data_IF_352317326424
#
_entry.id   IF_352317326424
#
_cell.length_a   1.000
_cell.length_b   1.000
_cell.length_c   1.000
_cell.angle_alpha   90.00
_cell.angle_beta   90.00
_cell.angle_gamma   90.00
#
_symmetry.space_group_name_H-M   'P 1'
#
loop_
_entity.id
_entity.type
_entity.pdbx_description
1 polymer ?
#
# COMPACT_ATOMS: atom_id res chain seq x y z
N UNK A 1 -10.28 10.50 -23.89
CA UNK A 1 -10.60 10.84 -22.22
C UNK A 1 -9.37 11.02 -21.39
N UNK A 2 -9.94 11.74 -20.38
CA UNK A 2 -9.12 12.18 -19.53
C UNK A 2 -8.66 11.40 -18.17
N UNK A 3 -7.93 11.36 -17.93
CA UNK A 3 -7.94 10.92 -16.22
C UNK A 3 -6.85 11.56 -15.54
N UNK A 4 -7.48 12.28 -14.70
CA UNK A 4 -6.84 12.31 -12.91
C UNK A 4 -6.56 11.70 -11.81
N UNK A 5 -5.38 11.00 -11.97
CA UNK A 5 -4.90 10.29 -10.58
C UNK A 5 -4.13 11.03 -9.38
N UNK A 6 -5.08 10.96 -8.33
CA UNK A 6 -4.71 11.72 -7.11
C UNK A 6 -4.16 11.15 -6.07
N UNK A 7 -3.23 11.50 -5.56
CA UNK A 7 -2.29 10.58 -4.42
C UNK A 7 -1.34 11.25 -3.42
N UNK A 8 -1.09 11.38 -2.00
CA UNK A 8 -0.08 11.57 -1.70
C UNK A 8 1.01 11.60 -2.31
N UNK A 9 1.80 10.59 -2.35
CA UNK A 9 2.97 10.77 -3.65
C UNK A 9 2.95 9.67 -4.56
N UNK A 10 3.73 10.22 -5.93
CA UNK A 10 4.07 9.01 -6.20
C UNK A 10 5.17 8.02 -5.95
N UNK A 11 5.99 8.10 -4.77
CA UNK A 11 6.68 7.54 -3.87
C UNK A 11 5.78 6.09 -3.30
N UNK A 12 6.80 5.29 -2.64
CA UNK A 12 6.90 4.45 -1.90
C UNK A 12 5.06 2.99 -2.55
N UNK A 13 5.08 2.25 -2.11
CA UNK A 13 4.28 1.31 -2.44
C UNK A 13 2.96 1.43 -3.07
N UNK A 14 2.03 2.83 -2.44
CA UNK A 14 0.88 3.03 -3.24
C UNK A 14 1.24 3.61 -4.55
N UNK A 15 1.67 5.11 -4.19
CA UNK A 15 2.08 5.45 -5.44
C UNK A 15 3.00 4.77 -6.50
N UNK A 16 4.43 3.82 -6.27
CA UNK A 16 4.49 2.83 -7.32
C UNK A 16 2.87 2.26 -8.07
N UNK A 17 2.03 1.31 -7.52
CA UNK A 17 0.96 0.73 -8.50
C UNK A 17 0.41 1.89 -9.42
N UNK A 18 -0.03 3.00 -8.28
CA UNK A 18 -0.14 4.60 -8.95
C UNK A 18 0.53 4.57 -10.50
N UNK A 19 1.92 4.67 -10.28
CA UNK A 19 3.03 5.03 -10.96
C UNK A 19 2.98 3.87 -12.88
N UNK A 20 2.84 2.86 -12.57
CA UNK A 20 2.28 1.66 -13.26
C UNK A 20 1.31 1.87 -14.21
N UNK A 21 0.05 2.14 -13.26
CA UNK A 21 -1.39 2.40 -13.87
C UNK A 21 -1.17 3.25 -14.46
N UNK A 22 -0.35 4.15 -14.05
CA UNK A 22 -0.63 6.10 -14.98
C UNK A 22 0.36 5.64 -16.59
N UNK A 23 1.48 4.71 -16.65
CA UNK A 23 2.57 4.66 -17.57
C UNK A 23 1.13 4.01 -18.34
N UNK A 24 1.07 2.64 -17.96
CA UNK A 24 0.33 1.60 -18.85
C UNK A 24 -0.72 2.17 -19.81
N UNK A 25 -1.60 3.41 -19.00
CA UNK A 25 -2.70 4.07 -19.60
C UNK A 25 -2.35 5.13 -20.68
N UNK A 26 -1.26 5.60 -20.44
CA UNK A 26 -0.23 6.38 -21.58
C UNK A 26 0.03 5.22 -22.49
N UNK A 27 0.37 4.25 -22.27
CA UNK A 27 0.72 3.65 -23.41
C UNK A 27 0.19 2.89 -24.24
N UNK A 28 -1.92 2.99 -23.47
CA UNK A 28 -2.98 2.29 -24.28
C UNK A 28 -3.56 4.35 -25.29
N UNK A 29 -2.77 5.59 -24.99
CA UNK A 29 -3.20 6.32 -25.74
C UNK A 29 -4.51 7.13 -24.68
N UNK A 30 -4.54 6.71 -23.56
CA UNK A 30 -5.00 7.88 -22.34
C UNK A 30 -4.33 8.99 -22.31
N UNK A 31 -4.79 9.98 -22.07
CA UNK A 31 -4.54 11.04 -21.58
C UNK A 31 -4.45 11.62 -20.35
N UNK A 32 -3.43 10.99 -19.45
CA UNK A 32 -3.45 10.52 -17.96
C UNK A 32 -2.35 11.32 -17.39
N UNK A 33 -3.25 11.93 -16.09
CA UNK A 33 -2.26 13.13 -15.76
C UNK A 33 -2.24 12.57 -14.10
N UNK A 34 -1.15 12.85 -13.00
CA UNK A 34 -0.82 12.44 -11.65
C UNK A 34 -0.94 14.15 -11.15
N UNK A 35 -1.51 14.20 -9.98
CA UNK A 35 -2.28 15.25 -8.63
C UNK A 35 -1.07 14.82 -7.24
N UNK A 36 -0.25 14.84 -7.12
CA UNK A 36 0.43 15.15 -5.38
C UNK A 36 0.63 15.88 -4.84
N UNK A 37 0.91 15.57 -3.59
CA UNK A 37 0.92 16.48 -2.65
C UNK A 37 2.83 16.96 -2.16
N UNK A 38 3.54 15.32 -2.66
CA UNK A 38 4.71 14.94 -2.18
C UNK A 38 5.12 14.62 -4.02
N UNK A 39 6.25 14.45 -5.05
CA UNK A 39 6.75 14.38 -5.86
C UNK A 39 7.75 14.04 -5.94
N UNK A 40 8.24 12.81 -6.17
CA UNK A 40 9.81 12.67 -5.86
C UNK A 40 10.10 12.26 -7.31
N UNK A 41 9.44 12.19 -8.16
CA UNK A 41 10.03 11.52 -9.72
C UNK A 41 10.21 12.85 -10.55
N UNK A 42 10.94 13.00 -11.44
CA UNK A 42 11.20 14.26 -12.43
C UNK A 42 10.18 13.47 -13.50
N UNK A 43 9.08 13.02 -13.74
CA UNK A 43 8.70 12.67 -14.66
C UNK A 43 7.51 13.87 -14.71
N UNK A 44 7.18 14.53 -16.05
CA UNK A 44 6.53 15.61 -16.61
C UNK A 44 5.22 15.41 -16.34
N UNK A 45 4.74 14.29 -16.41
CA UNK A 45 2.66 14.18 -16.41
C UNK A 45 2.54 14.03 -14.50
N UNK A 46 3.47 14.50 -13.67
CA UNK A 46 3.14 14.62 -12.38
C UNK A 46 3.47 15.96 -12.22
N UNK A 47 2.27 16.56 -11.52
CA UNK A 47 2.10 17.77 -10.91
C UNK A 47 1.85 17.95 -9.50
N UNK A 48 2.93 18.75 -8.68
CA UNK A 48 3.21 18.82 -7.23
C UNK A 48 2.19 19.95 -6.67
N UNK A 49 1.08 19.53 -6.10
CA UNK A 49 -0.04 20.48 -5.54
C UNK A 49 0.65 20.99 -4.00
N UNK A 50 1.18 22.72 -3.80
CA UNK A 50 1.72 23.14 -2.17
C UNK A 50 0.02 23.18 -1.83
N UNK A 51 0.03 23.09 -0.24
CA UNK A 51 -0.86 22.97 0.53
C UNK A 51 -0.90 25.07 0.26
N UNK A 52 -2.34 25.41 0.40
CA UNK A 52 -3.05 26.74 0.33
C UNK A 52 -2.42 27.69 1.28
N UNK A 53 -1.31 28.39 1.16
CA UNK A 53 -0.86 29.38 2.30
C UNK A 53 -1.84 30.76 2.25
N UNK A 54 -2.78 30.31 1.85
CA UNK A 54 -3.40 32.04 1.59
C UNK A 54 -5.06 31.85 2.57
N UNK A 55 -4.91 30.88 3.54
CA UNK A 55 -6.13 30.89 4.32
C UNK A 55 -6.16 32.09 5.14
N UNK A 56 -5.34 33.10 5.02
CA UNK A 56 -5.00 34.61 5.98
C UNK A 56 -3.62 34.78 5.20
N UNK A 57 -4.04 35.64 4.17
CA UNK A 57 -3.08 36.41 3.34
C UNK A 57 -1.45 36.26 3.71
N UNK A 58 -0.95 36.70 3.13
CA UNK A 58 0.68 36.52 2.57
C UNK A 58 1.77 37.37 3.51
N UNK A 59 0.67 38.30 4.46
CA UNK A 59 0.92 39.23 5.73
C UNK A 59 1.77 38.65 6.56
N UNK A 60 3.39 38.69 6.83
CA UNK A 60 3.91 37.92 7.69
C UNK A 60 4.07 38.22 9.17
N UNK A 61 3.01 39.43 9.29
CA UNK A 61 2.20 39.87 10.66
C UNK A 61 1.29 38.45 11.38
N UNK A 62 0.27 38.56 10.16
CA UNK A 62 -0.70 37.69 10.34
C UNK A 62 -0.17 36.00 10.66
N UNK A 63 1.09 35.92 9.86
CA UNK A 63 1.69 34.42 9.95
C UNK A 63 2.52 34.36 11.45
N UNK A 64 3.25 35.59 11.87
CA UNK A 64 3.94 35.65 13.12
C UNK A 64 2.26 35.36 14.31
N UNK A 65 1.36 36.19 14.09
CA UNK A 65 0.43 36.05 14.95
C UNK A 65 -0.18 34.37 15.12
N UNK A 66 -0.66 33.70 14.30
CA UNK A 66 -0.25 32.68 14.16
C UNK A 66 0.22 31.81 15.19
N UNK A 67 1.82 31.74 14.92
CA UNK A 67 2.58 30.88 15.22
C UNK A 67 2.51 31.43 16.62
N UNK A 68 2.65 32.52 17.78
CA UNK A 68 2.22 33.26 18.73
C UNK A 68 1.28 32.61 19.41
N UNK A 69 -0.20 32.66 18.75
CA UNK A 69 -1.40 32.25 19.33
C UNK A 69 -1.59 30.21 19.19
N UNK A 70 -0.67 29.36 18.51
CA UNK A 70 -0.63 28.32 18.36
C UNK A 70 0.68 28.06 19.62
N UNK A 71 1.25 28.52 20.08
CA UNK A 71 2.19 28.45 20.87
C UNK A 71 1.46 28.87 22.07
N UNK A 72 0.13 29.72 22.07
CA UNK A 72 -0.69 30.19 23.28
C UNK A 72 -1.63 28.69 23.59
N UNK A 73 -1.79 27.68 22.98
CA UNK A 73 -2.60 26.95 22.74
C UNK A 73 -4.01 27.41 22.18
N UNK A 74 -4.00 28.23 21.24
CA UNK A 74 -5.17 29.10 20.56
C UNK A 74 -5.30 28.31 19.27
N UNK A 75 -6.02 28.17 18.91
CA UNK A 75 -6.38 27.36 17.17
C UNK A 75 -7.74 27.83 16.64
N UNK A 76 -7.63 28.70 15.32
CA UNK A 76 -8.06 29.60 14.43
C UNK A 76 -9.13 28.65 13.89
N UNK A 77 -8.78 27.58 13.28
CA UNK A 77 -9.62 26.58 12.81
C UNK A 77 -9.29 24.86 12.98
N UNK A 78 -10.60 24.59 12.43
CA UNK A 78 -11.13 22.64 12.81
C UNK A 78 -9.44 22.07 12.49
N UNK A 79 -8.62 22.42 11.50
CA UNK A 79 -7.60 21.62 10.98
C UNK A 79 -6.55 21.48 11.95
N UNK A 80 -6.15 22.75 12.40
CA UNK A 80 -4.98 23.52 13.89
C UNK A 80 -5.29 22.54 15.08
N UNK A 81 -6.89 22.43 15.92
CA UNK A 81 -7.32 21.67 16.21
C UNK A 81 -7.16 19.65 16.39
N UNK A 82 -7.58 19.46 15.06
CA UNK A 82 -6.97 18.69 14.74
C UNK A 82 -5.79 17.56 14.60
N UNK A 83 -5.11 18.40 13.86
CA UNK A 83 -3.83 18.37 14.01
C UNK A 83 -3.27 18.12 15.19
N UNK A 84 -3.43 18.96 16.06
CA UNK A 84 -2.67 18.82 18.10
C UNK A 84 -3.07 18.04 18.91
N UNK A 85 -4.55 17.54 18.29
CA UNK A 85 -4.98 16.38 18.96
C UNK A 85 -4.56 15.16 18.78
N UNK A 86 -4.45 15.04 17.00
CA UNK A 86 -3.35 13.83 16.95
C UNK A 86 -2.00 13.60 17.20
N UNK A 87 -1.57 14.93 16.91
CA UNK A 87 -0.02 15.37 17.68
C UNK A 87 0.18 14.81 18.96
N UNK A 88 -0.89 15.02 20.02
CA UNK A 88 -0.62 14.59 21.27
C UNK A 88 -0.51 13.01 21.29
N UNK A 89 -1.72 12.86 20.69
CA UNK A 89 -1.61 10.83 20.93
C UNK A 89 -0.35 10.30 20.42
N UNK A 90 0.25 10.58 18.79
CA UNK A 90 1.16 9.94 18.32
C UNK A 90 2.27 10.32 18.63
N UNK A 91 2.72 11.45 19.87
CA UNK A 91 3.96 11.32 20.56
C UNK A 91 4.16 10.74 21.57
N UNK A 92 2.71 9.28 22.13
CA UNK A 92 2.53 8.55 22.95
C UNK A 92 2.97 7.20 22.10
N UNK A 93 1.73 6.95 21.26
CA UNK A 93 1.94 6.15 20.02
C UNK A 93 2.56 6.11 18.83
N UNK A 94 3.41 5.66 18.64
CA UNK A 94 3.64 5.72 16.24
C UNK A 94 3.23 4.81 15.78
N UNK A 95 1.78 4.81 15.74
CA UNK A 95 1.23 3.97 14.37
C UNK A 95 0.31 5.11 12.92
N UNK A 96 0.02 4.41 11.87
CA UNK A 96 -0.31 5.44 11.08
C UNK A 96 -1.98 6.17 11.60
N UNK A 97 -2.48 7.37 11.69
CA UNK A 97 -3.40 7.77 11.63
C UNK A 97 -3.39 9.32 11.13
N UNK A 98 -4.66 9.10 10.16
CA UNK A 98 -4.41 10.28 9.06
C UNK A 98 -6.18 11.40 9.21
N UNK A 99 -5.86 12.52 9.24
CA UNK A 99 -6.79 13.19 9.61
C UNK A 99 -7.82 13.36 8.16
N UNK A 100 -9.10 13.95 8.07
CA UNK A 100 -9.89 13.70 6.52
C UNK A 100 -9.69 14.76 6.30
N UNK A 101 -9.84 15.86 6.96
CA UNK A 101 -9.24 17.16 7.24
C UNK A 101 -7.88 18.14 6.67
N UNK A 102 -7.79 18.62 5.68
CA UNK A 102 -6.51 19.33 5.09
C UNK A 102 -6.11 20.71 4.97
N UNK A 103 -5.42 20.75 4.11
CA UNK A 103 -5.07 22.58 3.88
C UNK A 103 -5.09 22.50 2.47
N UNK A 104 -5.20 21.26 1.86
CA UNK A 104 -5.30 21.18 0.47
C UNK A 104 -6.61 21.61 0.20
N UNK A 105 -7.07 22.48 -1.05
CA UNK A 105 -8.26 22.51 -1.40
C UNK A 105 -7.97 22.23 -3.44
N UNK A 106 -7.84 20.91 -3.29
CA UNK A 106 -8.04 19.83 -4.07
C UNK A 106 -8.71 19.95 -5.09
N UNK A 107 -9.88 20.32 -4.66
CA UNK A 107 -11.16 20.05 -5.79
C UNK A 107 -11.05 21.94 -6.50
N UNK A 108 -10.75 22.55 -6.10
CA UNK A 108 -10.35 23.41 -6.85
C UNK A 108 -9.19 23.66 -8.03
N UNK A 109 -8.33 22.58 -7.83
CA UNK A 109 -6.95 22.35 -9.11
C UNK A 109 -7.53 22.25 -10.60
N UNK A 110 -7.02 23.06 -11.06
CA UNK A 110 -6.95 23.02 -12.63
C UNK A 110 -7.11 21.79 -13.10
N UNK A 111 -6.30 20.57 -12.83
CA UNK A 111 -6.57 19.65 -13.38
C UNK A 111 -7.52 18.43 -13.03
N UNK A 112 -8.23 19.09 -12.05
CA UNK A 112 -10.00 18.65 -11.64
C UNK A 112 -10.71 18.89 -13.16
N UNK A 113 -10.77 20.59 -13.41
CA UNK A 113 -11.78 20.85 -14.35
C UNK A 113 -11.33 19.85 -15.62
N UNK A 114 -10.20 19.37 -15.72
CA UNK A 114 -9.76 19.42 -17.01
C UNK A 114 -9.95 17.82 -17.25
N UNK A 115 -9.92 17.40 -16.47
CA UNK A 115 -10.30 15.55 -17.09
C UNK A 115 -11.46 15.43 -16.53
N UNK A 116 -11.91 13.94 -17.09
CA UNK A 116 -13.29 13.44 -17.73
C UNK A 116 -13.41 12.40 -16.59
N UNK A 117 -12.52 11.70 -15.63
CA UNK A 117 -12.56 11.07 -14.70
C UNK A 117 -11.42 11.16 -13.52
N UNK A 118 -11.90 11.44 -12.48
CA UNK A 118 -10.77 11.66 -11.43
C UNK A 118 -10.25 9.96 -10.62
N UNK A 119 -9.21 9.42 -10.56
CA UNK A 119 -8.88 8.42 -9.57
C UNK A 119 -8.04 8.76 -8.71
N UNK A 120 -8.94 8.56 -7.14
CA UNK A 120 -8.37 8.55 -6.41
C UNK A 120 -7.68 7.30 -5.72
N UNK A 121 -6.31 6.93 -4.79
CA UNK A 121 -5.25 6.47 -4.48
C UNK A 121 -4.92 6.65 -3.05
N UNK A 122 -3.67 6.84 -2.62
CA UNK A 122 -3.59 6.89 -1.04
C UNK A 122 -3.88 8.45 -1.46
N UNK A 123 -4.94 8.85 -0.20
CA UNK A 123 -5.32 10.69 -0.42
C UNK A 123 -5.15 10.74 1.09
N UNK A 124 -4.70 10.32 1.80
CA UNK A 124 -4.96 10.37 3.68
C UNK A 124 -3.77 11.56 3.60
N UNK A 125 -4.36 12.71 4.05
CA UNK A 125 -3.24 13.67 4.34
C UNK A 125 -2.89 14.70 3.25
N UNK A 126 -3.70 14.44 2.24
CA UNK A 126 -3.42 15.64 1.35
C UNK A 126 -5.10 15.80 0.69
N UNK A 127 -5.86 15.04 0.46
CA UNK A 127 -7.53 15.42 0.35
C UNK A 127 -8.33 15.89 1.15
N UNK A 128 -8.42 17.09 1.21
CA UNK A 128 -9.58 17.59 2.16
C UNK A 128 -11.00 17.00 1.83
N UNK A 129 -11.57 15.56 2.35
CA UNK A 129 -12.26 14.91 2.36
C UNK A 129 -13.85 15.71 2.13
N UNK A 130 -13.86 16.47 3.11
CA UNK A 130 -15.65 17.18 3.12
C UNK A 130 -15.83 18.67 1.97
N UNK A 131 -14.70 19.25 1.63
CA UNK A 131 -14.71 19.91 0.45
C UNK A 131 -15.06 18.99 -0.99
N UNK A 132 -13.92 18.00 -1.26
CA UNK A 132 -13.36 17.47 -2.40
C UNK A 132 -14.63 16.62 -3.05
N UNK A 133 -15.30 15.86 -2.16
CA UNK A 133 -16.84 15.32 -2.45
C UNK A 133 -17.65 16.33 -2.49
N UNK A 134 -18.31 17.13 -1.56
CA UNK A 134 -18.84 18.30 -1.79
C UNK A 134 -18.81 18.86 -3.40
N UNK A 135 -17.54 19.42 -3.85
CA UNK A 135 -17.25 20.45 -4.89
C UNK A 135 -17.39 19.36 -6.48
N UNK A 136 -16.56 18.41 -5.89
CA UNK A 136 -16.33 17.70 -7.29
C UNK A 136 -17.54 16.75 -7.83
N UNK A 137 -17.99 17.21 -9.11
CA UNK A 137 -19.26 16.21 -9.93
C UNK A 137 -19.07 15.64 -10.79
N UNK A 138 -17.67 15.45 -10.86
CA UNK A 138 -17.45 14.35 -12.78
C UNK A 138 -17.28 12.95 -11.73
N UNK A 139 -17.10 11.94 -12.70
CA UNK A 139 -16.82 10.57 -12.09
C UNK A 139 -15.75 10.49 -11.17
N UNK A 140 -15.82 9.78 -10.16
CA UNK A 140 -14.61 9.39 -8.91
C UNK A 140 -15.06 8.02 -9.39
N UNK A 141 -13.31 7.38 -9.07
CA UNK A 141 -12.64 5.58 -8.86
C UNK A 141 -12.46 6.23 -7.53
N UNK A 142 -12.48 5.21 -6.82
CA UNK A 142 -11.40 5.19 -5.71
C UNK A 142 -10.69 3.83 -5.68
N UNK A 143 -9.88 3.50 -5.82
CA UNK A 143 -8.49 2.15 -5.88
C UNK A 143 -8.64 2.47 -4.22
N UNK A 144 -8.76 1.73 -3.70
CA UNK A 144 -8.42 1.35 -2.21
C UNK A 144 -7.18 0.58 -2.10
N UNK A 145 -6.50 1.59 -1.62
CA UNK A 145 -4.59 1.05 -1.61
C UNK A 145 -4.69 1.12 -0.11
N UNK A 146 -5.53 1.12 0.83
CA UNK A 146 -5.82 0.83 2.14
C UNK A 146 -7.30 1.07 2.56
N UNK A 147 -7.13 0.59 4.17
CA UNK A 147 -8.66 0.43 4.42
C UNK A 147 -9.48 1.95 5.21
N UNK A 148 -8.30 2.93 5.12
CA UNK A 148 -8.26 3.97 5.91
C UNK A 148 -10.29 4.75 4.96
N UNK A 149 -10.19 4.58 3.74
CA UNK A 149 -11.41 5.16 2.90
C UNK A 149 -13.00 4.90 3.82
N UNK A 150 -12.90 3.26 4.58
CA UNK A 150 -14.02 2.71 4.97
C UNK A 150 -13.75 3.33 6.92
N UNK A 151 -12.43 3.61 7.31
CA UNK A 151 -12.47 3.47 8.66
C UNK A 151 -11.92 5.52 9.04
N UNK A 152 -11.89 5.50 10.65
CA UNK A 152 -12.01 7.01 10.65
C UNK A 152 -10.42 7.47 10.49
N UNK A 153 -9.61 7.45 11.44
CA UNK A 153 -8.45 7.72 10.84
C UNK A 153 -7.19 6.86 10.98
N UNK A 154 -7.79 5.75 11.01
CA UNK A 154 -6.93 4.14 10.89
C UNK A 154 -6.84 4.02 9.58
N UNK A 155 -5.51 3.51 9.32
CA UNK A 155 -5.49 2.88 7.88
C UNK A 155 -5.71 1.22 7.65
N UNK A 156 -5.96 0.14 8.80
CA UNK A 156 -6.03 -0.60 9.18
C UNK A 156 -7.14 -0.93 10.03
N UNK A 157 -7.65 -1.89 9.66
CA UNK A 157 -8.95 -2.62 10.76
C UNK A 157 -8.26 -3.47 12.06
N UNK A 158 -7.08 -4.09 12.15
CA UNK A 158 -6.50 -4.76 12.92
C UNK A 158 -5.60 -3.80 13.77
N UNK A 159 -5.04 -2.80 13.28
CA UNK A 159 -4.54 -1.45 13.90
C UNK A 159 -5.46 -0.93 14.77
N UNK A 160 -6.65 -0.67 13.98
CA UNK A 160 -7.66 0.00 15.15
C UNK A 160 -8.27 -0.96 16.20
N UNK A 161 -8.09 -2.34 15.81
CA UNK A 161 -8.33 -3.33 17.03
C UNK A 161 -7.89 -3.03 18.33
N UNK A 162 -6.50 -3.13 18.11
CA UNK A 162 -5.37 -3.06 19.43
C UNK A 162 -5.46 -1.64 19.90
N UNK A 163 -5.99 -0.62 18.98
CA UNK A 163 -5.42 1.18 19.66
C UNK A 163 -6.76 1.81 19.71
N UNK A 164 -7.84 1.15 19.20
CA UNK A 164 -9.08 1.96 18.87
C UNK A 164 -9.48 3.08 20.49
N UNK A 165 -8.93 2.45 21.92
CA UNK A 165 -9.15 3.26 22.96
C UNK A 165 -8.66 4.52 22.97
N UNK A 166 -7.48 4.45 22.41
CA UNK A 166 -6.74 5.86 22.63
C UNK A 166 -6.74 6.79 21.66
N UNK A 167 -7.24 6.35 20.44
CA UNK A 167 -7.82 7.10 19.36
C UNK A 167 -9.56 7.62 19.32
N UNK A 168 -10.14 6.60 19.97
CA UNK A 168 -12.09 6.86 19.76
C UNK A 168 -12.56 8.07 19.54
N UNK A 169 -12.51 8.88 20.39
CA UNK A 169 -12.78 10.17 19.80
C UNK A 169 -12.65 10.58 18.48
N UNK A 170 -11.34 10.80 18.08
CA UNK A 170 -10.81 10.79 16.57
C UNK A 170 -11.31 10.25 15.47
N UNK A 171 -11.46 8.98 16.14
CA UNK A 171 -11.53 7.59 14.89
C UNK A 171 -12.87 7.78 14.55
N UNK A 172 -14.25 8.46 15.58
CA UNK A 172 -15.67 7.77 15.33
C UNK A 172 -15.73 9.75 14.86
N UNK A 173 -15.01 10.99 14.98
CA UNK A 173 -15.38 12.11 14.42
C UNK A 173 -14.96 11.66 13.45
N UNK A 174 -13.99 11.33 12.81
CA UNK A 174 -13.31 11.20 11.46
C UNK A 174 -14.29 10.54 10.48
N UNK A 175 -14.62 8.86 11.24
CA UNK A 175 -15.37 8.22 10.31
C UNK A 175 -16.61 9.01 10.45
N UNK A 176 -17.43 9.74 11.08
CA UNK A 176 -18.52 10.42 10.46
C UNK A 176 -18.35 11.28 9.91
N UNK A 177 -17.75 12.53 9.94
CA UNK A 177 -16.66 13.46 8.28
C UNK A 177 -16.77 12.74 7.32
N UNK A 178 -16.10 11.50 7.30
CA UNK A 178 -15.91 10.11 5.83
C UNK A 178 -17.71 10.14 5.28
N UNK A 179 -18.44 9.78 6.39
CA UNK A 179 -19.16 8.99 6.21
C UNK A 179 -20.53 10.24 5.13
N UNK A 180 -20.36 11.06 6.12
CA UNK A 180 -21.19 12.44 5.49
C UNK A 180 -21.41 12.61 3.92
N UNK A 181 -19.69 12.74 3.79
CA UNK A 181 -19.08 13.36 2.33
C UNK A 181 -19.26 12.31 1.39
N UNK A 182 -18.88 11.60 1.78
CA UNK A 182 -19.69 10.29 0.84
C UNK A 182 -20.87 9.91 0.19
N UNK A 183 -21.84 9.87 1.57
CA UNK A 183 -22.86 9.22 1.20
C UNK A 183 -23.43 10.72 0.67
N UNK A 184 -23.46 11.84 0.68
CA UNK A 184 -23.42 13.08 -0.18
C UNK A 184 -23.01 12.90 -1.59
N UNK A 185 -22.38 12.09 -2.03
CA UNK A 185 -21.62 11.87 -3.36
C UNK A 185 -22.33 10.96 -4.03
N UNK A 186 -22.85 11.19 -5.22
CA UNK A 186 -23.49 10.18 -6.18
C UNK A 186 -22.96 9.46 -7.20
N UNK A 187 -21.64 10.46 -7.58
CA UNK A 187 -20.72 9.85 -8.77
C UNK A 187 -19.63 9.31 -8.04
N UNK A 188 -19.58 8.16 -7.07
CA UNK A 188 -18.68 7.44 -6.69
C UNK A 188 -18.75 6.08 -6.83
N UNK A 189 -17.33 5.55 -7.88
CA UNK A 189 -16.71 4.41 -7.68
C UNK A 189 -15.88 3.53 -7.19
N UNK A 190 -16.24 2.36 -6.72
CA UNK A 190 -14.72 1.61 -6.12
C UNK A 190 -14.11 0.98 -6.55
N UNK A 191 -12.78 1.12 -6.92
CA UNK A 191 -12.01 -0.33 -6.67
C UNK A 191 -11.21 -1.10 -5.79
N UNK A 192 -11.33 -2.30 -5.87
CA UNK A 192 -10.72 -3.29 -4.48
C UNK A 192 -9.79 -3.88 -5.65
N UNK A 193 -8.70 -3.83 -4.42
CA UNK A 193 -7.53 -4.64 -5.36
C UNK A 193 -7.26 -5.89 -4.54
N UNK A 194 -7.76 -6.42 -3.93
CA UNK A 194 -8.60 -7.91 -4.10
C UNK A 194 -9.58 -8.05 -3.26
N UNK A 195 -10.06 -9.33 -3.20
CA UNK A 195 -11.59 -10.02 -2.71
C UNK A 195 -11.80 -9.38 -1.28
N UNK A 196 -10.53 -9.47 -0.01
CA UNK A 196 -10.97 -9.41 1.04
C UNK A 196 -11.18 -7.85 1.26
N UNK A 197 -10.38 -6.70 0.02
CA UNK A 197 -10.51 -5.75 -0.18
C UNK A 197 -11.80 -5.13 -0.04
N UNK A 198 -12.51 -5.73 -1.07
CA UNK A 198 -14.20 -5.79 -1.40
C UNK A 198 -14.46 -6.20 -0.44
N UNK A 199 -14.87 -7.43 0.08
CA UNK A 199 -15.52 -7.74 1.36
C UNK A 199 -15.32 -7.08 2.82
N UNK A 200 -14.08 -6.20 2.94
CA UNK A 200 -13.97 -4.99 3.52
C UNK A 200 -15.07 -4.16 3.09
N UNK A 201 -15.04 -3.16 2.15
CA UNK A 201 -15.53 -2.16 1.45
C UNK A 201 -17.45 -3.07 1.83
N UNK A 202 -17.48 -4.07 1.22
CA UNK A 202 -19.28 -4.08 1.39
C UNK A 202 -19.47 -4.43 3.16
N UNK A 203 -19.00 -4.36 4.40
CA UNK A 203 -19.03 -4.49 5.59
C UNK A 203 -19.44 -2.86 5.69
N UNK A 204 -18.98 -2.14 4.97
CA UNK A 204 -18.87 -0.53 5.50
C UNK A 204 -20.09 0.26 5.00
N UNK A 205 -21.09 0.17 5.73
CA UNK A 205 -21.88 0.44 5.52
C UNK A 205 -22.51 1.79 4.15
N UNK A 206 -21.43 3.04 4.26
CA UNK A 206 -21.51 4.41 2.90
C UNK A 206 -20.83 3.48 2.01
N UNK A 207 -20.17 2.51 2.32
CA UNK A 207 -19.24 1.91 1.01
C UNK A 207 -20.02 1.02 0.49
N UNK A 208 -21.05 0.14 0.70
CA UNK A 208 -21.57 -1.28 0.69
C UNK A 208 -21.82 -1.20 -0.82
N UNK A 209 -22.90 -0.02 -0.76
CA UNK A 209 -24.23 0.56 -2.19
C UNK A 209 -23.15 1.23 -3.05
N UNK A 210 -22.09 1.25 -3.10
CA UNK A 210 -21.09 1.97 -4.13
C UNK A 210 -20.86 0.72 -5.18
N UNK A 211 -20.55 1.06 -6.44
CA UNK A 211 -20.20 0.18 -7.34
C UNK A 211 -18.86 -0.29 -7.16
N UNK A 212 -18.25 -1.81 -7.30
CA UNK A 212 -17.27 -2.33 -6.26
C UNK A 212 -16.38 -3.35 -7.56
N UNK A 213 -15.91 -2.77 -8.34
CA UNK A 213 -14.65 -3.44 -9.26
C UNK A 213 -13.49 -4.24 -9.12
N UNK A 214 -13.70 -5.40 -8.91
CA UNK A 214 -11.87 -6.20 -8.72
C UNK A 214 -10.79 -5.60 -9.57
N UNK A 215 -9.81 -4.76 -9.09
CA UNK A 215 -8.73 -4.61 -10.52
C UNK A 215 -7.53 -5.20 -9.53
N UNK A 216 -6.70 -5.65 -10.01
CA UNK A 216 -5.70 -5.95 -9.38
C UNK A 216 -4.61 -4.94 -9.00
N UNK A 217 -3.38 -4.54 -8.38
CA UNK A 217 -2.60 -3.83 -8.78
C UNK A 217 -1.46 -4.20 -9.70
N UNK A 218 -1.36 -3.25 -10.69
CA UNK A 218 -0.26 -3.31 -11.87
C UNK A 218 1.27 -3.25 -11.05
N UNK A 219 1.69 -4.30 -11.68
CA UNK A 219 3.02 -4.88 -11.23
C UNK A 219 3.90 -5.40 -12.26
N UNK A 220 5.01 -4.28 -12.38
CA UNK A 220 5.75 -4.49 -14.01
C UNK A 220 6.62 -5.80 -14.08
N UNK A 221 6.37 -6.56 -14.48
CA UNK A 221 7.43 -8.18 -14.67
C UNK A 221 9.20 -7.25 -15.44
N UNK A 222 9.15 -6.89 -15.74
CA UNK A 222 10.61 -6.02 -16.55
C UNK A 222 10.87 -5.61 -15.17
N UNK A 223 10.38 -4.96 -13.91
CA UNK A 223 11.48 -4.08 -12.80
C UNK A 223 11.99 -5.74 -12.13
N UNK A 224 11.68 -6.64 -12.39
CA UNK A 224 11.87 -8.00 -11.86
C UNK A 224 12.64 -8.91 -12.55
N UNK A 225 14.17 -9.25 -12.57
CA UNK A 225 14.49 -9.66 -13.35
C UNK A 225 14.69 -11.70 -12.87
N UNK A 226 14.39 -12.74 -13.08
CA UNK A 226 14.67 -14.12 -12.78
C UNK A 226 15.70 -14.77 -12.91
N UNK A 227 16.62 -14.52 -11.96
CA UNK A 227 17.90 -14.71 -12.07
C UNK A 227 18.05 -16.51 -11.86
N UNK A 228 19.06 -17.27 -12.16
CA UNK A 228 19.29 -18.68 -11.87
C UNK A 228 19.79 -18.43 -10.25
N UNK A 229 19.19 -19.31 -9.51
CA UNK A 229 19.47 -19.29 -7.91
C UNK A 229 21.12 -19.28 -7.39
N UNK A 230 21.89 -20.05 -8.06
CA UNK A 230 23.36 -20.00 -7.73
C UNK A 230 23.76 -19.15 -8.11
N UNK A 231 23.86 -17.99 -9.43
CA UNK A 231 24.22 -17.04 -9.67
C UNK A 231 23.64 -15.81 -8.58
N UNK A 232 22.19 -15.73 -8.21
CA UNK A 232 22.06 -14.93 -6.66
C UNK A 232 22.51 -15.29 -5.33
N UNK A 233 22.76 -16.27 -4.98
CA UNK A 233 23.52 -16.60 -4.25
C UNK A 233 24.77 -16.27 -4.04
N UNK A 234 25.51 -16.59 -5.29
CA UNK A 234 26.47 -16.01 -5.23
C UNK A 234 27.09 -14.44 -5.15
N UNK A 235 26.37 -14.02 -6.14
CA UNK A 235 26.22 -12.68 -5.75
C UNK A 235 26.14 -12.07 -4.12
N UNK A 236 25.17 -12.45 -3.64
CA UNK A 236 25.03 -12.08 -2.41
C UNK A 236 26.02 -12.37 -0.85
N UNK A 237 26.80 -13.91 -1.65
CA UNK A 237 28.01 -14.08 -0.87
C UNK A 237 26.99 -15.14 0.48
N UNK A 238 26.32 -16.03 -0.49
CA UNK A 238 25.65 -16.86 0.17
C UNK A 238 26.56 -18.25 -0.11
N UNK A 239 26.21 -18.84 0.63
CA UNK A 239 26.70 -20.95 0.20
C UNK A 239 25.33 -20.98 -0.26
N UNK A 240 25.77 -21.83 -1.27
CA UNK A 240 24.97 -22.54 -2.24
C UNK A 240 24.69 -23.87 -1.28
N UNK A 241 24.83 -23.97 -0.45
CA UNK A 241 24.75 -25.45 -0.15
C UNK A 241 23.52 -24.88 1.30
N UNK A 242 23.20 -23.85 1.35
CA UNK A 242 22.45 -23.44 2.48
C UNK A 242 20.25 -23.38 1.74
N UNK A 243 19.71 -23.56 2.69
CA UNK A 243 18.39 -23.19 2.29
C UNK A 243 18.23 -22.07 2.91
N UNK A 244 17.85 -21.06 1.94
CA UNK A 244 17.52 -19.90 2.06
C UNK A 244 16.36 -19.67 1.91
N UNK A 245 15.08 -18.74 3.12
CA UNK A 245 14.44 -18.36 3.18
C UNK A 245 14.61 -16.54 2.70
N UNK A 246 13.60 -16.12 2.41
CA UNK A 246 13.65 -14.29 2.45
C UNK A 246 12.37 -13.62 3.11
N UNK A 247 12.16 -12.57 3.88
CA UNK A 247 11.10 -11.51 4.24
C UNK A 247 11.81 -10.42 4.20
N UNK A 248 10.45 -9.52 3.62
CA UNK A 248 10.34 -7.93 3.21
C UNK A 248 9.65 -7.20 3.62
N UNK A 249 10.04 -6.37 4.65
CA UNK A 249 9.32 -5.75 5.21
C UNK A 249 9.69 -4.16 5.11
N UNK A 250 8.95 -2.86 5.38
CA UNK A 250 9.45 -1.22 5.59
C UNK A 250 10.17 -1.47 6.61
N UNK A 251 9.66 -1.89 7.67
CA UNK A 251 10.43 -1.97 9.28
C UNK A 251 10.38 -3.45 9.86
N UNK A 252 10.88 -3.88 10.75
CA UNK A 252 10.61 -5.28 11.36
C UNK A 252 10.04 -4.81 12.66
N UNK A 253 9.72 -3.70 13.39
CA UNK A 253 8.98 -2.97 14.67
C UNK A 253 7.31 -3.37 14.26
N UNK A 254 7.33 -3.56 13.10
CA UNK A 254 6.00 -3.24 12.06
C UNK A 254 5.27 -4.96 12.61
N UNK A 255 4.14 -4.66 13.98
CA UNK A 255 4.16 -6.21 14.08
C UNK A 255 2.80 -6.87 13.27
N UNK A 256 2.32 -5.85 12.65
CA UNK A 256 1.24 -6.39 11.50
C UNK A 256 2.34 -7.51 10.40
N UNK A 257 3.82 -7.33 10.34
CA UNK A 257 3.79 -8.09 9.37
C UNK A 257 4.71 -9.51 10.37
N UNK A 258 4.79 -9.70 11.20
CA UNK A 258 4.53 -10.35 11.92
C UNK A 258 6.02 -11.57 11.71
N UNK A 259 7.11 -10.45 12.08
CA UNK A 259 8.66 -11.12 12.13
C UNK A 259 9.37 -11.61 13.11
N UNK A 260 8.52 -11.32 14.24
CA UNK A 260 8.52 -11.74 15.49
C UNK A 260 8.43 -13.67 15.23
N UNK A 261 7.37 -13.83 15.07
CA UNK A 261 6.72 -15.31 14.43
C UNK A 261 7.37 -15.83 13.56
N UNK A 262 8.27 -15.25 12.74
CA UNK A 262 9.05 -15.72 11.88
C UNK A 262 10.37 -16.01 12.30
N UNK A 263 10.64 -15.13 12.91
CA UNK A 263 12.08 -15.52 13.82
C UNK A 263 11.57 -17.24 14.64
N UNK A 264 10.59 -16.73 15.74
CA UNK A 264 10.14 -18.07 16.35
C UNK A 264 10.31 -19.37 15.20
N UNK A 265 9.59 -19.43 14.34
CA UNK A 265 9.20 -20.59 12.93
C UNK A 265 10.71 -20.43 13.06
N UNK A 266 11.76 -20.00 12.76
CA UNK A 266 13.34 -20.56 12.67
C UNK A 266 13.70 -21.07 13.54
N UNK A 267 13.23 -20.97 15.07
CA UNK A 267 13.75 -21.83 15.94
C UNK A 267 13.17 -23.33 16.01
N UNK A 268 11.58 -23.53 15.74
CA UNK A 268 11.11 -24.63 15.47
C UNK A 268 11.72 -25.58 14.30
N UNK A 269 12.24 -24.89 13.75
CA UNK A 269 12.68 -25.63 12.03
C UNK A 269 13.97 -26.20 12.49
N UNK A 270 14.57 -25.33 13.40
CA UNK A 270 15.91 -26.37 14.26
C UNK A 270 17.03 -26.34 13.18
N UNK A 271 17.05 -25.69 11.66
CA UNK A 271 18.05 -25.96 11.03
C UNK A 271 19.20 -25.40 10.91
N UNK A 272 20.10 -25.40 10.87
CA UNK A 272 21.59 -24.48 10.83
C UNK A 272 21.57 -23.82 9.64
N UNK A 273 21.32 -24.63 8.40
CA UNK A 273 21.70 -24.26 7.29
C UNK A 273 20.03 -23.35 6.54
N UNK A 274 19.42 -23.43 7.04
CA UNK A 274 18.52 -22.41 6.89
C UNK A 274 19.51 -21.09 7.01
N UNK A 275 19.29 -20.35 6.10
CA UNK A 275 19.31 -18.70 5.79
C UNK A 275 18.34 -18.04 6.31
N UNK A 276 17.94 -16.80 6.46
CA UNK A 276 16.43 -15.84 6.68
C UNK A 276 17.12 -14.69 6.20
N UNK A 277 16.94 -14.39 4.74
CA UNK A 277 17.36 -12.78 3.67
C UNK A 277 16.32 -11.82 4.51
N UNK A 278 16.41 -10.81 5.62
CA UNK A 278 15.86 -9.67 5.65
C UNK A 278 16.07 -8.82 5.07
N UNK A 279 14.65 -7.89 4.61
CA UNK A 279 15.02 -6.50 3.86
C UNK A 279 14.01 -6.06 4.70
N UNK A 280 14.66 -4.78 5.09
CA UNK A 280 13.91 -4.22 5.71
C UNK A 280 14.86 -3.09 6.81
N UNK A 281 13.83 -1.97 7.22
CA UNK A 281 14.45 -0.65 8.27
C UNK A 281 14.73 -1.88 9.61
N UNK A 282 16.12 -2.04 9.64
CA UNK A 282 16.70 -2.87 11.27
C UNK A 282 16.20 -1.63 12.02
N UNK A 283 15.03 -1.87 13.16
CA UNK A 283 14.57 -1.48 14.19
C UNK A 283 14.36 -1.98 15.12
N UNK A 284 14.65 -3.42 15.40
CA UNK A 284 14.42 -4.77 16.11
C UNK A 284 16.06 -5.21 16.28
N UNK A 285 16.36 -5.38 17.22
CA UNK A 285 17.32 -6.21 18.05
C UNK A 285 17.56 -7.34 17.42
N UNK A 286 18.47 -8.12 16.40
CA UNK A 286 18.43 -9.68 15.80
C UNK A 286 19.45 -10.28 16.05
N UNK A 287 19.53 -11.31 16.96
CA UNK A 287 20.35 -12.08 18.15
C UNK A 287 20.61 -13.37 17.06
N UNK A 288 19.59 -14.01 16.30
CA UNK A 288 19.86 -15.23 15.41
C UNK A 288 20.80 -15.62 14.47
N UNK A 289 21.82 -16.13 14.09
CA UNK A 289 23.47 -15.90 13.79
C UNK A 289 22.87 -17.08 12.08
N UNK A 290 21.60 -17.37 12.06
CA UNK A 290 20.26 -17.35 11.13
C UNK A 290 20.33 -16.46 10.08
N UNK A 291 20.15 -15.46 10.25
CA UNK A 291 19.44 -13.82 10.02
C UNK A 291 20.57 -13.40 9.50
N UNK A 292 20.33 -12.86 8.06
CA UNK A 292 21.31 -12.26 7.35
C UNK A 292 20.22 -10.52 7.18
N UNK A 293 20.44 -9.87 7.48
CA UNK A 293 19.59 -8.08 7.76
C UNK A 293 20.29 -7.71 6.38
N UNK A 294 19.87 -7.05 5.42
CA UNK A 294 20.51 -6.62 4.13
C UNK A 294 19.96 -5.27 4.41
N UNK A 295 19.58 -4.40 5.39
CA UNK A 295 18.73 -3.31 5.35
C UNK A 295 17.77 -3.38 4.15
N UNK A 296 17.45 -1.69 3.93
CA UNK A 296 16.23 -1.64 2.95
C UNK A 296 17.35 -1.27 2.09
N UNK A 297 16.44 -1.86 1.00
CA UNK A 297 16.86 -1.77 -0.61
C UNK A 297 15.76 -1.57 -1.65
N UNK A 298 16.12 -0.57 -2.19
CA UNK A 298 15.13 0.42 -3.20
C UNK A 298 15.78 -0.22 -4.87
N UNK A 299 16.41 -0.67 -4.81
CA UNK A 299 17.46 -1.48 -6.09
C UNK A 299 16.25 -2.22 -6.42
N UNK A 300 16.33 -2.34 -8.31
CA UNK A 300 15.05 -3.29 -8.60
C UNK A 300 15.82 -4.88 -8.40
N UNK A 301 16.99 -4.79 -8.90
CA UNK A 301 17.64 -6.00 -9.39
C UNK A 301 18.26 -6.48 -8.42
N UNK A 302 18.52 -5.62 -7.04
CA UNK A 302 19.22 -6.34 -5.98
C UNK A 302 18.03 -6.95 -5.37
N UNK A 303 16.74 -6.63 -5.61
CA UNK A 303 15.42 -7.12 -5.39
C UNK A 303 15.19 -8.30 -5.80
N UNK A 304 15.73 -8.62 -7.24
CA UNK A 304 15.32 -9.44 -7.76
C UNK A 304 16.40 -10.70 -7.08
N UNK A 305 17.93 -10.30 -6.97
CA UNK A 305 18.88 -11.30 -6.45
C UNK A 305 18.25 -12.08 -5.03
N UNK A 306 17.59 -11.41 -4.08
CA UNK A 306 17.29 -11.91 -3.05
C UNK A 306 15.99 -12.68 -3.15
N UNK A 307 15.10 -12.35 -4.39
CA UNK A 307 13.58 -13.31 -4.36
C UNK A 307 14.33 -14.76 -5.53
N UNK A 308 15.16 -13.94 -5.91
CA UNK A 308 15.69 -15.27 -6.56
C UNK A 308 16.77 -16.35 -6.11
N UNK A 309 17.77 -15.84 -4.91
CA UNK A 309 18.57 -16.33 -4.15
C UNK A 309 17.67 -17.52 -3.51
N UNK A 310 16.57 -17.37 -2.74
CA UNK A 310 15.34 -18.15 -1.94
C UNK A 310 15.17 -19.44 -2.76
N UNK A 311 14.44 -20.22 -1.74
CA UNK A 311 13.91 -21.60 -1.97
C UNK A 311 12.66 -21.07 -1.37
N UNK A 312 11.95 -20.22 -0.14
CA UNK A 312 11.03 -19.75 -0.38
C UNK A 312 11.01 -18.51 -0.13
N UNK A 313 9.69 -17.27 -0.01
CA UNK A 313 9.59 -16.09 0.21
C UNK A 313 8.61 -16.16 1.31
N UNK A 314 8.44 -15.57 2.39
CA UNK A 314 7.81 -16.18 3.38
C UNK A 314 7.67 -14.50 3.95
N UNK A 315 6.36 -14.62 4.23
CA UNK A 315 5.33 -12.78 4.56
C UNK A 315 3.75 -13.60 4.96
N UNK A 316 4.11 -13.79 6.49
CA UNK A 316 2.89 -14.22 6.88
C UNK A 316 2.52 -13.39 7.78
N UNK A 317 1.75 -12.38 6.98
CA UNK A 317 1.45 -10.63 7.29
C UNK A 317 -0.64 -11.01 8.32
N UNK A 318 -0.73 -10.17 9.32
CA UNK A 318 -2.08 -10.16 9.71
C UNK A 318 -2.95 -9.75 8.82
N UNK A 319 -2.66 -8.66 8.16
CA UNK A 319 -3.26 -8.00 7.23
C UNK A 319 -2.56 -7.45 5.97
N UNK A 320 -3.01 -7.22 4.60
CA UNK A 320 -2.60 -6.42 3.40
C UNK A 320 -3.68 -6.43 2.63
N UNK A 321 -3.20 -5.11 2.09
CA UNK A 321 -4.59 -4.47 1.02
C UNK A 321 -4.52 -5.14 -0.34
N UNK A 322 -3.28 -5.80 -0.26
CA UNK A 322 -3.00 -6.43 -1.78
C UNK A 322 -1.87 -6.98 -1.45
N UNK A 323 -0.53 -6.96 -0.91
CA UNK A 323 0.72 -7.17 -0.27
C UNK A 323 1.23 -7.98 -2.16
N UNK A 324 2.42 -6.69 -2.26
CA UNK A 324 2.74 -6.26 -3.25
C UNK A 324 3.84 -7.58 -3.59
N UNK A 325 5.15 -7.81 -2.87
CA UNK A 325 6.16 -8.58 -2.45
C UNK A 325 5.60 -10.10 -2.37
N UNK A 326 4.32 -10.55 -2.42
CA UNK A 326 4.11 -11.63 -3.33
C UNK A 326 4.29 -12.01 -4.41
N UNK A 327 3.68 -10.95 -5.50
CA UNK A 327 3.94 -11.02 -6.43
C UNK A 327 5.43 -10.83 -7.09
N UNK A 328 5.62 -9.78 -6.38
CA UNK A 328 7.18 -9.82 -6.95
C UNK A 328 8.15 -10.55 -6.75
N UNK A 329 7.59 -11.72 -5.85
CA UNK A 329 8.67 -13.50 -5.57
C UNK A 329 8.55 -13.92 -6.40
N UNK A 330 7.08 -14.19 -6.83
CA UNK A 330 6.54 -14.86 -7.96
C UNK A 330 7.02 -14.64 -8.92
N UNK A 331 7.07 -13.14 -9.35
CA UNK A 331 8.48 -12.65 -10.45
C UNK A 331 9.25 -13.28 -11.05
N UNK A 332 9.91 -13.52 -9.74
CA UNK A 332 11.39 -14.34 -9.91
C UNK A 332 11.61 -15.54 -9.49
N UNK A 333 9.80 -16.23 -9.85
CA UNK A 333 9.72 -17.56 -9.76
C UNK A 333 10.13 -18.79 -8.37
N UNK A 334 10.04 -17.41 -7.33
CA UNK A 334 10.03 -17.92 -5.94
C UNK A 334 9.08 -18.25 -5.40
N UNK A 335 8.60 -19.70 -4.72
CA UNK A 335 7.61 -20.08 -4.16
C UNK A 335 6.79 -19.15 -2.71
N UNK A 336 5.98 -19.21 -2.84
CA UNK A 336 5.56 -17.99 -1.48
C UNK A 336 5.07 -18.98 -0.24
N UNK A 337 5.50 -18.77 1.03
CA UNK A 337 4.58 -19.13 2.26
C UNK A 337 3.87 -17.55 3.26
N UNK A 338 2.50 -17.67 3.09
CA UNK A 338 1.75 -16.49 2.98
C UNK A 338 0.30 -16.94 4.26
N UNK A 339 -0.48 -15.94 4.96
CA UNK A 339 -1.14 -15.98 5.42
C UNK A 339 -2.24 -15.26 4.47
N UNK A 340 -3.66 -16.15 4.83
CA UNK A 340 -4.53 -16.00 3.93
C UNK A 340 -5.03 -14.38 3.56
N UNK A 341 -4.15 -13.56 3.07
CA UNK A 341 -4.69 -12.45 3.45
C UNK A 341 -4.21 -11.07 1.55
N UNK A 342 -5.09 -10.10 1.87
CA UNK A 342 -4.68 -9.25 0.50
C UNK A 342 -4.78 -10.74 -0.82
N UNK A 343 -3.40 -10.49 -1.77
CA UNK A 343 -3.61 -10.81 -2.70
C UNK A 343 -2.90 -12.81 -2.87
N UNK A 344 -2.52 -12.66 -2.04
CA UNK A 344 -1.77 -14.15 -1.28
C UNK A 344 -3.46 -14.86 -1.43
N UNK A 345 -4.31 -14.70 -0.46
CA UNK A 345 -5.20 -15.76 -0.31
C UNK A 345 -5.99 -16.24 -2.06
N UNK A 346 -6.06 -15.27 -2.98
CA UNK A 346 -6.51 -15.64 -4.12
C UNK A 346 -5.49 -16.55 -5.43
N UNK A 347 -4.26 -16.34 -5.05
CA UNK A 347 -3.47 -16.61 -6.20
C UNK A 347 -2.41 -17.76 -5.57
N UNK A 348 -2.51 -17.92 -4.33
CA UNK A 348 -1.28 -18.90 -3.61
C UNK A 348 -1.94 -19.97 -3.35
N UNK A 349 -1.34 -21.02 -4.19
CA UNK A 349 -1.81 -23.36 -3.87
C UNK A 349 -0.87 -23.60 -4.31
N UNK A 350 -0.75 -25.17 -4.07
CA UNK A 350 -0.18 -26.02 -4.64
C UNK A 350 0.93 -25.92 -5.70
N UNK A 351 0.77 -25.37 -6.53
CA UNK A 351 2.05 -24.86 -7.74
C UNK A 351 2.85 -23.58 -7.63
N UNK A 352 2.69 -23.14 -6.23
CA UNK A 352 3.35 -21.69 -6.05
C UNK A 352 3.81 -21.18 -5.33
N UNK A 353 3.23 -22.41 -3.86
CA UNK A 353 3.49 -22.07 -2.14
C UNK A 353 2.49 -22.34 -1.32
N UNK A 354 2.52 -21.93 -0.23
CA UNK A 354 1.20 -22.61 0.88
C UNK A 354 0.73 -21.34 1.44
N UNK A 355 -0.63 -21.65 2.10
CA UNK A 355 -1.02 -20.59 2.88
C UNK A 355 -0.86 -21.21 3.89
N UNK A 356 -0.31 -20.49 5.46
CA UNK A 356 -0.54 -20.55 6.50
C UNK A 356 -1.76 -20.09 7.58
N UNK A 357 -2.02 -20.34 8.78
CA UNK A 357 -2.34 -19.47 9.95
C UNK A 357 -0.99 -18.81 10.36
N UNK A 358 -0.98 -17.49 11.30
CA UNK A 358 -0.08 -16.47 12.03
C UNK A 358 0.76 -17.10 13.03
N UNK A 359 0.87 -18.30 13.47
CA UNK A 359 1.54 -18.45 14.54
C UNK A 359 3.01 -19.59 14.07
N UNK A 360 4.28 -19.19 14.55
CA UNK A 360 5.24 -19.52 14.54
C UNK A 360 5.35 -20.98 14.08
N UNK A 361 4.20 -21.89 14.64
CA UNK A 361 4.10 -23.44 14.30
C UNK A 361 3.75 -23.52 13.01
N UNK A 362 2.66 -23.37 12.50
CA UNK A 362 2.07 -22.66 11.44
C UNK A 362 3.01 -22.62 10.07
N UNK A 363 3.65 -21.48 10.25
CA UNK A 363 4.66 -20.74 9.29
C UNK A 363 5.72 -22.10 9.12
N UNK A 364 6.38 -22.01 10.14
CA UNK A 364 7.26 -23.42 9.78
C UNK A 364 7.02 -24.69 9.49
N UNK A 365 5.74 -25.29 9.39
CA UNK A 365 4.89 -26.09 9.08
C UNK A 365 4.71 -25.59 7.51
N UNK A 366 4.06 -25.48 7.17
CA UNK A 366 4.02 -24.30 5.75
C UNK A 366 5.35 -24.21 5.06
N UNK A 367 6.62 -23.35 5.95
CA UNK A 367 7.92 -23.95 5.20
C UNK A 367 8.48 -24.99 4.74
N UNK A 368 8.32 -26.27 5.83
CA UNK A 368 8.25 -27.80 5.39
C UNK A 368 7.53 -28.15 4.23
N UNK A 369 6.44 -27.97 4.55
CA UNK A 369 5.60 -28.59 3.22
C UNK A 369 6.13 -27.96 1.80
N UNK A 370 6.47 -26.80 1.64
CA UNK A 370 7.40 -25.85 0.57
C UNK A 370 8.54 -25.97 0.05
N UNK A 371 9.43 -26.67 1.46
CA UNK A 371 10.84 -27.26 0.83
C UNK A 371 10.34 -28.26 0.25
N UNK A 372 9.40 -29.25 1.02
CA UNK A 372 9.23 -30.30 0.50
C UNK A 372 9.07 -30.86 -0.95
N UNK A 373 8.37 -29.66 -1.85
CA UNK A 373 7.95 -29.78 -2.85
C UNK A 373 8.65 -29.27 -4.20
N UNK A 374 8.21 -29.77 -5.35
CA UNK A 374 9.50 -29.21 -6.44
C UNK A 374 8.35 -28.07 -7.19
N UNK A 375 8.91 -27.09 -7.69
CA UNK A 375 7.83 -26.01 -8.18
C UNK A 375 8.96 -26.00 -9.61
N UNK A 376 8.05 -25.61 -10.73
CA UNK A 376 8.04 -24.54 -11.95
C UNK A 376 8.41 -23.21 -11.70
N UNK A 377 9.60 -22.99 -11.96
CA UNK A 377 9.99 -21.32 -11.70
C UNK A 377 9.31 -20.35 -12.89
N UNK A 378 9.74 -20.94 -14.06
CA UNK A 378 8.96 -20.02 -15.40
C UNK A 378 7.65 -20.58 -15.13
N UNK A 379 6.65 -20.97 -15.10
CA UNK A 379 5.24 -21.18 -14.97
C UNK A 379 4.61 -20.27 -13.63
N UNK A 380 5.47 -20.49 -12.73
CA UNK A 380 5.46 -19.25 -11.65
C UNK A 380 5.00 -17.84 -11.83
N UNK A 381 6.70 -17.71 -12.60
CA UNK A 381 6.54 -16.02 -13.45
C UNK A 381 4.92 -16.02 -14.09
N UNK A 382 5.36 -17.17 -15.60
CA UNK A 382 4.09 -16.70 -16.33
C UNK A 382 2.56 -16.28 -15.81
N UNK A 383 2.12 -17.47 -14.75
CA UNK A 383 1.00 -17.22 -14.16
C UNK A 383 0.72 -15.66 -13.49
N UNK A 384 1.85 -15.40 -12.90
CA UNK A 384 1.49 -13.51 -11.97
C UNK A 384 1.91 -12.72 -13.25
N UNK A 385 2.69 -12.97 -14.14
CA UNK A 385 2.93 -12.01 -15.64
C UNK A 385 1.35 -11.77 -16.27
N UNK A 386 0.74 -13.03 -16.17
CA UNK A 386 -0.92 -12.67 -16.71
C UNK A 386 -1.83 -11.95 -16.38
N UNK A 387 -1.78 -12.35 -14.42
CA UNK A 387 -2.31 -11.46 -13.87
C UNK A 387 -1.87 -9.56 -13.55
N UNK A 388 -1.05 -9.74 -13.53
CA UNK A 388 -0.51 -7.98 -13.00
C UNK A 388 0.65 -7.42 -13.97
N UNK A 389 0.74 -8.13 -14.96
CA UNK A 389 0.92 -6.98 -16.25
C UNK A 389 0.47 -5.59 -16.34
N UNK A 390 1.09 -4.71 -16.20
CA UNK A 390 0.67 -3.13 -16.60
C UNK A 390 -0.42 -3.03 -17.29
N UNK A 391 -0.01 -3.44 -18.46
CA UNK A 391 -1.18 -3.29 -19.59
C UNK A 391 -2.46 -4.32 -19.51
N UNK A 392 -2.74 -5.10 -18.80
CA UNK A 392 -3.72 -6.10 -18.36
C UNK A 392 -4.80 -5.39 -17.54
N UNK A 393 -4.11 -4.71 -16.71
CA UNK A 393 -4.28 -4.01 -15.92
C UNK A 393 -5.00 -2.72 -16.76
N UNK A 394 -4.35 -2.35 -16.95
CA UNK A 394 -4.69 -0.61 -17.76
C UNK A 394 -5.67 -1.26 -18.31
N UNK A 395 -6.20 -2.36 -18.90
CA UNK A 395 -6.98 -2.59 -20.03
C UNK A 395 -8.46 -2.33 -19.02
N UNK A 396 -8.41 -3.13 -17.72
CA UNK A 396 -9.68 -3.33 -17.46
C UNK A 396 -9.78 -1.81 -16.85
N UNK A 397 -9.07 -0.94 -16.19
CA UNK A 397 -9.16 0.50 -16.02
C UNK A 397 -9.72 1.02 -17.08
N UNK A 398 -9.42 1.02 -18.29
CA UNK A 398 -9.52 1.67 -19.12
C UNK A 398 -11.19 1.18 -19.41
N UNK A 399 -11.71 0.21 -19.70
CA UNK A 399 -12.97 -0.43 -20.06
C UNK A 399 -13.81 0.26 -18.94
N UNK A 400 -13.74 0.30 -17.47
CA UNK A 400 -14.20 0.85 -16.34
C UNK A 400 -14.74 2.30 -16.33
N UNK A 401 -13.49 3.23 -16.90
CA UNK A 401 -13.34 4.48 -17.20
C UNK A 401 -14.63 4.99 -18.31
N UNK A 402 -14.41 4.21 -19.57
CA UNK A 402 -15.49 3.85 -20.35
C UNK A 402 -17.00 3.34 -20.24
N UNK A 403 -16.94 2.79 -19.25
CA UNK A 403 -18.77 2.72 -18.68
C UNK A 403 -18.93 3.32 -17.83
N UNK A 404 -17.80 4.12 -16.71
CA UNK A 404 -18.48 4.87 -15.93
C UNK A 404 -19.24 6.25 -16.89
N UNK A 405 -18.00 6.50 -17.87
CA UNK A 405 -18.59 8.21 -18.89
C UNK A 405 -19.91 7.93 -19.52
N UNK A 406 -20.17 6.32 -20.01
CA UNK A 406 -21.83 6.21 -20.55
C UNK A 406 -22.74 6.66 -19.98
N UNK A 407 -22.87 6.29 -18.54
CA UNK A 407 -23.64 6.40 -17.46
C UNK A 407 -23.81 7.73 -16.88
#
# INVERSE_FOLDING_TARGET
MKILHIALTDGGGAGMGLMNQHRALLQLGVDSRVLVAIKQSKDATITEMRPNQNVWGSNKYVVLLQKIARRMGLSFNLYDRTHRDIYKIKKKIAIPFSSPITQYDVSRHPLVDWADVINLHFISGFVDIPSFFKNVKKPIVWTMRDENPGLGGFHYAETKQVHYKEFSELEDKFLNIKRNAIESCSNLSIVSLSKIMRQFCDGVDFLANRPNTIIYNAISPDDYTMFKRNEARHELGINPDNIVLSFVCCQFSEKRKRFAEVLEALDILGDKHIKLLCVGKRDVEITSPNVIALGSISDRRRMSLVYSASDVFVTPSAQESFGKTVVEALYCGTPVVSTSVGIAAEIINENNGALCGGTPSEIAEAIRQVLGNKYNQTEIRRLATEKFAPENVARQYFSLYNEILKN
#
